data_IF_755833154418
#
_entry.id   IF_755833154418
#
_cell.length_a   1.000
_cell.length_b   1.000
_cell.length_c   1.000
_cell.angle_alpha   90.00
_cell.angle_beta   90.00
_cell.angle_gamma   90.00
#
_symmetry.space_group_name_H-M   'P 1'
#
loop_
_entity.id
_entity.type
_entity.pdbx_description
1 polymer ?
#
# COMPACT_ATOMS: atom_id res chain seq x y z
N UNK A 1 20.11 -3.29 14.61
CA UNK A 1 19.60 -3.51 13.50
C UNK A 1 19.21 -5.06 13.96
N UNK A 2 19.62 -6.21 14.99
CA UNK A 2 18.68 -6.99 14.92
C UNK A 2 17.39 -7.25 16.03
N UNK A 3 17.37 -6.04 16.14
CA UNK A 3 15.83 -5.97 17.17
C UNK A 3 14.87 -5.11 16.25
N UNK A 4 15.29 -4.00 15.15
CA UNK A 4 14.33 -3.64 14.34
C UNK A 4 14.15 -4.32 13.82
N UNK A 5 14.54 -5.78 13.06
CA UNK A 5 14.44 -7.10 12.44
C UNK A 5 13.36 -7.76 12.81
N UNK A 6 13.63 -8.36 14.05
CA UNK A 6 12.40 -8.77 14.31
C UNK A 6 11.88 -8.26 14.85
N UNK A 7 11.86 -6.79 15.32
CA UNK A 7 10.33 -6.05 15.63
C UNK A 7 9.64 -6.10 14.51
N UNK A 8 10.46 -5.80 13.20
CA UNK A 8 9.44 -6.03 12.06
C UNK A 8 8.94 -7.23 10.93
N UNK A 9 9.58 -8.91 11.58
CA UNK A 9 9.08 -9.65 10.81
C UNK A 9 7.51 -9.97 12.19
N UNK A 10 7.87 -9.71 13.73
CA UNK A 10 6.63 -9.78 14.42
C UNK A 10 5.49 -8.63 14.18
N UNK A 11 5.43 -7.60 13.57
CA UNK A 11 4.52 -6.73 12.66
C UNK A 11 3.65 -7.43 11.59
N UNK A 12 4.68 -7.90 10.73
CA UNK A 12 4.44 -8.63 9.57
C UNK A 12 3.51 -10.15 10.15
N UNK A 13 3.76 -10.71 10.92
CA UNK A 13 3.05 -12.01 11.32
C UNK A 13 1.94 -11.47 12.22
N UNK A 14 1.77 -10.43 12.71
CA UNK A 14 0.67 -10.12 13.43
C UNK A 14 -0.75 -9.31 12.30
N UNK A 15 -0.26 -8.79 11.15
CA UNK A 15 -0.90 -8.41 10.32
C UNK A 15 -1.29 -9.93 9.35
N UNK A 16 -0.57 -10.56 9.36
CA UNK A 16 -1.19 -12.26 9.02
C UNK A 16 -2.13 -12.79 9.27
N UNK A 17 -1.92 -12.77 11.27
CA UNK A 17 -2.85 -12.79 11.72
C UNK A 17 -4.40 -12.31 11.99
N UNK A 18 -4.00 -11.02 12.08
CA UNK A 18 -5.00 -10.09 12.34
C UNK A 18 -5.98 -10.47 10.73
N UNK A 19 -5.47 -10.60 9.00
CA UNK A 19 -5.93 -11.01 8.30
C UNK A 19 -6.91 -12.44 8.31
N UNK A 20 -6.32 -13.15 9.17
CA UNK A 20 -6.98 -14.18 9.13
C UNK A 20 -8.55 -14.72 10.19
N UNK A 21 -8.26 -13.44 11.47
CA UNK A 21 -9.51 -13.18 12.07
C UNK A 21 -10.48 -12.76 11.05
N UNK A 22 -10.13 -11.60 10.40
CA UNK A 22 -10.74 -10.23 9.74
C UNK A 22 -10.41 -10.03 8.19
N UNK A 23 -10.72 -10.84 7.47
CA UNK A 23 -10.39 -11.51 5.61
C UNK A 23 -11.38 -10.23 5.29
N UNK A 24 -12.04 -9.67 5.68
CA UNK A 24 -12.76 -8.40 5.35
C UNK A 24 -11.99 -7.06 4.96
N UNK A 25 -10.93 -6.85 5.74
CA UNK A 25 -9.54 -5.96 5.45
C UNK A 25 -9.28 -5.59 4.00
N UNK A 26 -9.53 -7.22 3.27
CA UNK A 26 -9.04 -6.98 2.29
C UNK A 26 -9.81 -6.46 0.97
N UNK A 27 -11.21 -6.58 1.46
CA UNK A 27 -11.88 -6.18 0.68
C UNK A 27 -12.15 -4.45 -0.37
N UNK A 28 -11.44 -3.45 0.47
CA UNK A 28 -11.66 -2.10 -0.44
C UNK A 28 -10.31 -2.33 -1.40
N UNK A 29 -9.00 -2.97 -1.18
CA UNK A 29 -8.01 -2.96 -1.74
C UNK A 29 -8.25 -4.00 -3.10
N UNK A 30 -9.15 -4.87 -3.03
CA UNK A 30 -10.03 -5.90 -3.96
C UNK A 30 -10.63 -4.98 -4.73
N UNK A 31 -11.09 -4.17 -4.56
CA UNK A 31 -12.26 -3.14 -5.33
C UNK A 31 -11.61 -2.50 -6.03
N UNK A 32 -10.12 -1.69 -5.51
CA UNK A 32 -9.71 -1.19 -6.27
C UNK A 32 -8.83 -2.01 -7.50
N UNK A 33 -8.42 -3.21 -7.22
CA UNK A 33 -7.34 -3.78 -7.98
C UNK A 33 -9.16 -4.28 -9.85
N UNK A 34 -10.43 -4.48 -8.99
CA UNK A 34 -11.13 -4.98 -9.93
C UNK A 34 -11.37 -3.45 -11.00
N UNK A 35 -10.84 -2.33 -10.47
CA UNK A 35 -10.89 -1.14 -11.07
C UNK A 35 -9.52 -0.84 -12.29
N UNK A 36 -9.04 -1.23 -11.37
CA UNK A 36 -7.46 -0.98 -12.46
C UNK A 36 -7.04 -1.75 -13.12
N UNK A 37 -7.30 -3.17 -12.79
CA UNK A 37 -7.16 -4.21 -14.27
C UNK A 37 -7.33 -3.72 -15.31
N UNK A 38 -9.00 -3.72 -15.44
CA UNK A 38 -9.34 -3.31 -16.96
C UNK A 38 -8.88 -2.33 -17.14
N UNK A 39 -8.29 -0.67 -16.83
CA UNK A 39 -8.37 0.32 -17.59
C UNK A 39 -6.84 -0.19 -17.78
N UNK A 40 -5.95 -0.96 -16.80
CA UNK A 40 -4.52 -1.26 -17.70
C UNK A 40 -4.33 -1.85 -18.65
N UNK A 41 -5.43 -3.02 -18.62
CA UNK A 41 -5.57 -4.14 -19.94
C UNK A 41 -5.92 -3.44 -21.14
N UNK A 42 -7.02 -1.70 -20.90
CA UNK A 42 -7.54 -1.19 -21.79
C UNK A 42 -6.55 -0.30 -22.66
N UNK A 43 -5.83 0.62 -21.75
CA UNK A 43 -4.56 1.36 -21.69
C UNK A 43 -3.71 0.69 -22.56
N UNK A 44 -3.14 -0.74 -22.67
CA UNK A 44 -2.09 -1.76 -23.18
C UNK A 44 -2.25 -2.19 -24.59
N UNK A 45 -3.58 -2.41 -24.57
CA UNK A 45 -4.13 -3.23 -25.77
C UNK A 45 -5.07 -3.15 -26.65
N UNK A 46 -6.01 -1.94 -26.56
CA UNK A 46 -6.97 -1.31 -27.04
C UNK A 46 -6.94 0.36 -27.50
N UNK A 47 -5.95 0.72 -26.36
CA UNK A 47 -6.15 2.65 -26.07
C UNK A 47 -4.85 2.77 -27.53
N UNK A 48 -5.68 3.71 -28.36
CA UNK A 48 -4.48 3.93 -29.29
C UNK A 48 -3.59 5.14 -29.32
N UNK A 49 -3.03 5.15 -28.70
CA UNK A 49 -1.67 6.13 -28.10
C UNK A 49 -1.12 6.95 -29.73
N UNK A 50 -0.99 6.47 -30.86
CA UNK A 50 -0.53 7.03 -31.72
C UNK A 50 -1.47 8.43 -32.18
N UNK A 51 -2.76 8.32 -31.69
CA UNK A 51 -3.80 9.18 -32.16
C UNK A 51 -3.24 10.68 -31.44
N UNK A 52 -2.90 10.56 -30.25
CA UNK A 52 -2.86 11.67 -29.38
C UNK A 52 -1.04 12.37 -29.33
N UNK A 53 -0.91 13.97 -29.37
CA UNK A 53 0.48 14.30 -29.39
C UNK A 53 0.91 14.01 -28.40
N UNK A 54 2.28 14.41 -27.80
CA UNK A 54 3.07 13.78 -27.10
C UNK A 54 2.65 14.37 -25.62
N UNK A 55 2.52 16.17 -26.10
CA UNK A 55 1.74 16.72 -24.41
C UNK A 55 0.74 15.78 -24.17
N UNK A 56 -0.50 15.62 -24.88
CA UNK A 56 -1.70 14.84 -24.67
C UNK A 56 -1.43 13.65 -23.80
N UNK A 57 -0.42 13.34 -24.52
CA UNK A 57 -0.03 11.56 -23.76
C UNK A 57 0.77 11.92 -22.19
N UNK A 58 1.26 12.93 -21.62
CA UNK A 58 1.57 13.39 -20.98
C UNK A 58 0.83 13.54 -19.95
N UNK A 59 -0.57 13.94 -20.32
CA UNK A 59 -2.02 14.70 -19.49
C UNK A 59 -2.38 13.45 -19.30
N UNK A 60 -2.83 12.48 -20.35
CA UNK A 60 -3.64 11.02 -19.91
C UNK A 60 -2.60 10.86 -19.18
N UNK A 61 -1.56 10.18 -19.49
CA UNK A 61 -0.81 9.57 -18.56
C UNK A 61 -0.50 9.94 -16.75
N UNK A 62 -0.27 11.29 -16.48
CA UNK A 62 -0.67 12.15 -15.15
C UNK A 62 -2.11 11.69 -14.89
N UNK A 63 -3.06 12.12 -15.55
CA UNK A 63 -4.24 11.58 -15.22
C UNK A 63 -5.08 10.23 -14.86
N UNK A 64 -4.41 9.39 -15.33
CA UNK A 64 -4.23 7.65 -15.03
C UNK A 64 -3.31 7.52 -13.82
N UNK A 65 -2.43 8.14 -13.64
CA UNK A 65 -1.33 7.83 -12.40
C UNK A 65 -2.15 8.87 -11.11
N UNK A 66 -2.80 10.06 -11.40
CA UNK A 66 -3.67 10.69 -10.39
C UNK A 66 -4.79 9.56 -9.80
N UNK A 67 -5.69 9.07 -10.73
CA UNK A 67 -7.02 8.54 -10.40
C UNK A 67 -6.63 7.11 -10.23
N UNK A 68 -5.17 6.56 -9.59
CA UNK A 68 -4.67 5.23 -9.60
C UNK A 68 -4.58 5.81 -7.82
N UNK A 69 -3.09 7.00 -7.78
CA UNK A 69 -3.62 7.16 -6.35
C UNK A 69 -3.97 7.38 -5.84
N UNK A 70 -5.26 8.17 -6.09
CA UNK A 70 -6.72 8.38 -5.75
C UNK A 70 -7.67 7.07 -4.93
N UNK A 71 -7.40 6.23 -5.95
CA UNK A 71 -8.16 4.86 -5.62
C UNK A 71 -7.43 4.33 -4.69
N UNK A 72 -5.64 4.03 -4.62
CA UNK A 72 -5.18 3.28 -3.55
C UNK A 72 -5.63 4.15 -2.04
N UNK A 73 -5.52 5.75 -2.17
CA UNK A 73 -5.38 6.51 -0.64
C UNK A 73 -6.80 5.90 -0.59
N UNK A 74 -7.81 6.21 -0.83
CA UNK A 74 -9.31 5.60 -0.40
C UNK A 74 -9.37 4.55 -0.32
N UNK A 75 -8.70 3.84 -0.68
CA UNK A 75 -9.09 2.51 0.05
C UNK A 75 -7.79 2.07 0.88
N UNK A 76 -6.72 2.13 1.09
CA UNK A 76 -5.85 2.26 2.54
C UNK A 76 -6.78 3.24 3.71
N UNK A 77 -7.48 4.78 2.76
CA UNK A 77 -8.13 5.13 4.49
C UNK A 77 -9.40 4.46 4.23
N UNK A 78 -10.22 3.36 4.06
CA UNK A 78 -11.38 2.70 4.26
C UNK A 78 -10.74 1.83 5.09
N UNK A 79 -9.44 1.03 5.19
CA UNK A 79 -8.56 0.01 5.67
C UNK A 79 -8.28 0.98 6.95
N UNK A 80 -8.26 1.52 7.08
CA UNK A 80 -7.35 2.74 8.19
C UNK A 80 -9.05 2.83 9.33
N UNK A 81 -10.01 3.12 8.43
CA UNK A 81 -11.49 3.59 9.04
C UNK A 81 -12.27 1.79 10.21
N UNK A 82 -11.50 0.69 8.70
CA UNK A 82 -12.04 -0.50 9.35
C UNK A 82 -10.76 -0.93 10.84
N UNK A 83 -9.67 -0.63 10.64
CA UNK A 83 -8.83 -0.30 12.04
C UNK A 83 -9.24 0.01 12.98
N UNK A 84 -9.64 1.38 13.14
CA UNK A 84 -10.35 2.28 14.11
C UNK A 84 -11.57 1.86 14.71
N UNK A 85 -11.97 1.01 14.00
CA UNK A 85 -13.37 0.08 14.55
C UNK A 85 -13.37 -0.43 15.03
N UNK A 86 -11.94 -1.37 14.70
CA UNK A 86 -11.62 -2.71 15.70
C UNK A 86 -11.28 -2.11 16.77
N UNK A 87 -9.86 -1.28 16.89
CA UNK A 87 -9.67 -0.24 18.23
C UNK A 87 -10.06 0.44 19.05
N UNK A 88 -11.63 0.60 18.88
CA UNK A 88 -12.85 0.91 19.56
C UNK A 88 -13.44 0.51 20.08
N UNK A 89 -13.71 -1.11 19.69
CA UNK A 89 -14.19 -2.33 19.93
C UNK A 89 -16.06 -2.30 19.75
N UNK A 90 -15.36 -1.36 18.09
CA UNK A 90 -17.33 -1.42 17.48
C UNK A 90 -16.92 -2.60 16.38
N UNK A 91 -18.31 -2.84 16.10
CA UNK A 91 -18.39 -3.63 15.26
C UNK A 91 -17.87 -3.17 13.70
N UNK A 92 -17.10 -4.16 12.79
CA UNK A 92 -16.61 -3.57 11.63
C UNK A 92 -17.54 -3.75 10.54
N UNK A 93 -18.02 -2.46 9.85
CA UNK A 93 -18.63 -2.32 8.60
C UNK A 93 -18.27 -1.39 7.74
N UNK A 94 -18.25 -1.86 6.51
CA UNK A 94 -17.59 -1.39 5.55
C UNK A 94 -18.70 -0.15 4.87
N UNK A 95 -19.52 -0.32 5.26
CA UNK A 95 -20.54 0.61 4.67
C UNK A 95 -19.97 2.04 6.01
N UNK A 96 -19.92 1.83 6.82
CA UNK A 96 -19.61 2.80 7.52
C UNK A 96 -18.40 3.62 7.68
N UNK A 97 -17.28 2.77 7.22
CA UNK A 97 -16.03 3.15 6.48
C UNK A 97 -15.83 3.92 5.52
N UNK A 98 -16.92 3.63 5.06
CA UNK A 98 -16.94 4.01 3.28
C UNK A 98 -17.46 5.45 3.94
N UNK A 99 -18.46 5.68 4.26
CA UNK A 99 -19.91 6.80 4.83
C UNK A 99 -18.58 7.96 5.27
N UNK A 100 -17.02 7.57 6.18
CA UNK A 100 -16.50 8.37 7.35
C UNK A 100 -15.29 9.03 6.14
N UNK A 101 -14.84 7.42 5.17
CA UNK A 101 -13.74 7.87 4.71
C UNK A 101 -14.66 9.42 3.48
N UNK A 102 -15.95 8.97 2.74
CA UNK A 102 -16.42 9.70 1.68
C UNK A 102 -16.62 11.45 2.54
N UNK A 103 -17.19 11.32 3.96
CA UNK A 103 -17.71 12.43 4.50
C UNK A 103 -16.37 13.67 5.13
N UNK A 104 -15.41 12.72 5.82
CA UNK A 104 -14.56 13.66 6.63
C UNK A 104 -13.11 13.53 6.07
N UNK A 105 -12.75 12.17 5.23
CA UNK A 105 -11.49 12.08 4.75
C UNK A 105 -10.90 12.62 3.80
N UNK A 106 -11.90 12.43 2.27
CA UNK A 106 -11.76 12.66 1.15
C UNK A 106 -10.90 14.13 1.03
N UNK A 107 -11.14 15.32 1.52
CA UNK A 107 -11.08 16.26 1.54
C UNK A 107 -9.81 16.72 1.83
N UNK A 108 -9.12 16.22 2.71
CA UNK A 108 -7.66 16.28 3.01
C UNK A 108 -6.48 15.13 2.49
N UNK A 109 -7.35 13.96 1.71
CA UNK A 109 -6.47 13.27 1.05
C UNK A 109 -5.95 13.52 -0.37
N UNK A 110 -7.26 14.38 -0.85
CA UNK A 110 -6.99 14.73 -2.19
C UNK A 110 -5.49 15.92 -2.54
N UNK A 111 -5.33 16.80 -1.41
CA UNK A 111 -3.68 17.15 -1.89
C UNK A 111 -2.67 16.03 -1.44
N UNK A 112 -2.37 15.52 -0.65
CA UNK A 112 -1.87 14.40 -0.50
C UNK A 112 -1.71 13.13 -1.75
N UNK A 113 -3.15 12.82 -2.17
CA UNK A 113 -2.87 12.27 -3.44
C UNK A 113 -2.23 12.79 -5.12
N UNK A 114 -2.79 14.15 -4.96
CA UNK A 114 -1.82 15.43 -5.53
C UNK A 114 -0.22 14.93 -6.19
N UNK A 115 0.01 15.36 -4.81
CA UNK A 115 1.71 15.26 -4.62
C UNK A 115 2.24 13.92 -4.76
N UNK A 116 1.67 12.86 -4.48
CA UNK A 116 1.97 11.28 -4.70
C UNK A 116 1.72 11.11 -6.13
N UNK A 117 1.12 11.42 -6.92
CA UNK A 117 0.52 11.97 -8.38
C UNK A 117 1.70 12.49 -8.92
N UNK A 118 2.46 13.56 -8.33
CA UNK A 118 3.79 14.04 -9.25
C UNK A 118 4.49 13.65 -8.74
N UNK A 119 4.99 12.86 -8.06
CA UNK A 119 5.95 12.36 -7.45
C UNK A 119 6.11 10.75 -8.45
N UNK A 120 5.16 10.13 -8.70
CA UNK A 120 5.09 9.32 -9.55
C UNK A 120 4.95 9.28 -10.44
N UNK A 121 4.36 10.46 -11.51
CA UNK A 121 4.38 10.96 -12.73
C UNK A 121 5.95 10.80 -13.27
N UNK A 122 6.79 11.99 -12.25
CA UNK A 122 7.97 12.00 -12.41
C UNK A 122 8.56 11.25 -12.52
N UNK A 123 8.88 10.05 -11.24
CA UNK A 123 9.44 8.55 -11.86
C UNK A 123 9.40 7.78 -12.86
N UNK A 124 8.03 7.59 -12.97
CA UNK A 124 7.51 7.15 -14.51
C UNK A 124 8.27 7.85 -16.02
N UNK A 125 8.16 9.09 -15.83
CA UNK A 125 9.22 9.78 -17.02
C UNK A 125 10.56 9.11 -17.01
N UNK A 126 11.01 9.73 -15.60
CA UNK A 126 12.58 8.95 -15.36
C UNK A 126 13.11 7.80 -15.88
N UNK A 127 11.76 6.70 -15.66
CA UNK A 127 11.98 5.45 -15.31
C UNK A 127 11.98 5.28 -17.23
N UNK A 128 11.00 5.80 -17.70
CA UNK A 128 10.73 6.09 -18.97
C UNK A 128 12.04 6.26 -20.06
N UNK A 129 12.82 7.34 -19.74
CA UNK A 129 14.11 8.03 -20.49
C UNK A 129 15.36 7.16 -20.43
N UNK A 130 15.31 6.62 -19.38
CA UNK A 130 16.48 5.92 -18.92
C UNK A 130 16.18 4.15 -19.25
N UNK A 131 15.23 3.91 -19.78
CA UNK A 131 14.72 2.57 -20.32
C UNK A 131 15.74 2.51 -21.53
N UNK A 132 16.39 1.74 -22.05
CA UNK A 132 16.49 1.09 -23.20
C UNK A 132 15.43 0.80 -24.23
N UNK A 133 15.43 1.65 -25.63
CA UNK A 133 14.36 1.82 -26.55
C UNK A 133 14.50 0.24 -27.30
N UNK A 134 13.71 -0.36 -26.62
CA UNK A 134 13.58 -1.67 -27.16
C UNK A 134 13.55 -1.07 -29.09
N UNK A 135 13.54 -2.09 -29.58
CA UNK A 135 12.76 -1.94 -31.22
C UNK A 135 11.60 -2.41 -30.75
N UNK A 136 10.75 -1.26 -31.51
CA UNK A 136 9.37 -2.06 -31.71
C UNK A 136 8.71 -3.23 -31.77
N UNK A 137 8.75 -4.02 -30.66
CA UNK A 137 7.63 -5.64 -30.13
C UNK A 137 6.15 -4.98 -31.43
N UNK A 138 6.24 -6.22 -32.07
CA UNK A 138 4.64 -6.18 -33.02
C UNK A 138 3.58 -6.12 -31.33
N UNK A 139 2.70 -5.43 -31.53
CA UNK A 139 1.42 -5.18 -30.53
C UNK A 139 1.42 -6.20 -30.10
N UNK A 140 1.64 -7.16 -28.97
CA UNK A 140 1.07 -8.21 -28.14
C UNK A 140 -0.43 -8.80 -28.68
N UNK A 141 -0.82 -9.47 -28.81
CA UNK A 141 -2.03 -9.82 -29.06
C UNK A 141 -2.94 -9.50 -27.48
N UNK A 142 -4.14 -9.08 -27.54
CA UNK A 142 -4.93 -9.05 -26.07
C UNK A 142 -5.15 -10.81 -25.84
N UNK A 143 -4.39 -11.80 -25.12
CA UNK A 143 -4.84 -13.14 -24.68
C UNK A 143 -4.97 -13.16 -23.04
N UNK A 144 -5.69 -14.10 -22.67
CA UNK A 144 -5.76 -14.43 -20.97
C UNK A 144 -3.88 -14.48 -21.24
N UNK A 145 -3.20 -15.03 -21.51
CA UNK A 145 -1.86 -15.32 -21.12
C UNK A 145 -0.92 -13.58 -20.68
N UNK A 146 -1.57 -13.09 -21.85
CA UNK A 146 -0.68 -11.44 -22.08
C UNK A 146 -1.29 -10.40 -21.07
N UNK A 147 -2.50 -10.69 -20.73
CA UNK A 147 -3.47 -10.12 -19.73
C UNK A 147 -3.19 -10.30 -18.39
N UNK A 148 -2.58 -11.70 -17.88
CA UNK A 148 -2.37 -12.43 -16.84
C UNK A 148 -0.87 -11.82 -16.45
N UNK A 149 0.09 -11.91 -17.95
CA UNK A 149 1.79 -11.56 -18.08
C UNK A 149 1.69 -9.80 -17.42
N UNK A 150 0.74 -8.96 -18.19
CA UNK A 150 0.58 -7.24 -17.92
C UNK A 150 0.31 -7.34 -16.36
N UNK A 151 -1.19 -7.86 -15.94
CA UNK A 151 -1.54 -7.47 -14.21
C UNK A 151 -0.41 -8.16 -13.26
N UNK A 152 0.39 -9.31 -13.61
CA UNK A 152 1.19 -9.54 -12.44
C UNK A 152 2.89 -8.44 -13.01
N UNK A 153 2.92 -7.75 -13.73
CA UNK A 153 3.88 -6.67 -14.11
C UNK A 153 5.08 -7.77 -14.47
N UNK A 154 4.87 -8.95 -14.88
CA UNK A 154 6.31 -10.18 -15.56
C UNK A 154 6.76 -9.39 -16.75
N UNK A 155 7.97 -9.17 -16.36
CA UNK A 155 8.78 -8.40 -17.55
C UNK A 155 10.20 -8.51 -17.31
N UNK A 156 11.08 -8.76 -18.01
CA UNK A 156 12.44 -9.03 -17.87
C UNK A 156 13.26 -8.18 -16.60
N UNK A 157 13.66 -8.85 -15.47
CA UNK A 157 14.80 -8.40 -14.85
C UNK A 157 15.48 -7.38 -15.34
N UNK A 158 15.79 -6.04 -14.89
CA UNK A 158 16.34 -5.16 -14.75
C UNK A 158 16.31 -4.43 -13.93
N UNK A 159 18.01 -3.89 -13.42
CA UNK A 159 18.60 -3.29 -12.28
C UNK A 159 17.84 -2.10 -12.03
N UNK A 160 17.69 -1.39 -13.13
CA UNK A 160 16.85 -0.02 -12.90
C UNK A 160 15.64 0.06 -12.54
N UNK A 161 14.89 -1.13 -13.32
CA UNK A 161 13.58 -1.30 -13.24
C UNK A 161 12.85 -1.19 -11.70
N UNK A 162 13.95 -2.64 -11.13
CA UNK A 162 14.13 -2.90 -9.91
C UNK A 162 14.19 -1.46 -8.87
N UNK A 163 15.08 -0.66 -9.28
CA UNK A 163 15.15 0.51 -8.00
C UNK A 163 14.40 1.43 -8.60
N UNK A 164 13.77 1.81 -9.57
CA UNK A 164 12.25 2.56 -9.60
C UNK A 164 11.14 1.59 -9.09
N UNK A 165 11.05 0.73 -9.20
CA UNK A 165 9.55 -0.49 -8.15
C UNK A 165 10.05 0.12 -6.81
N UNK A 166 11.31 -0.14 -6.14
CA UNK A 166 11.63 -0.29 -4.91
C UNK A 166 11.25 1.47 -4.55
N UNK A 167 11.61 2.62 -4.88
CA UNK A 167 11.76 3.84 -5.02
C UNK A 167 10.26 4.30 -4.89
N UNK A 168 9.45 3.62 -5.78
CA UNK A 168 7.75 3.34 -5.68
C UNK A 168 6.85 3.26 -4.52
N UNK A 169 7.38 2.58 -4.15
CA UNK A 169 7.17 1.50 -3.16
C UNK A 169 7.84 2.37 -1.70
N UNK A 170 8.55 2.67 -1.61
CA UNK A 170 8.98 3.60 -0.88
C UNK A 170 7.99 4.64 -0.52
N UNK A 171 8.17 5.58 -1.25
CA UNK A 171 7.35 6.26 -1.45
C UNK A 171 5.78 6.19 -0.96
N UNK A 172 5.34 5.63 -1.88
CA UNK A 172 3.89 4.29 -1.18
C UNK A 172 3.50 4.67 0.11
N UNK A 173 4.99 3.77 0.92
CA UNK A 173 4.68 3.32 2.02
C UNK A 173 5.03 4.70 3.21
N UNK A 174 5.78 5.60 2.68
CA UNK A 174 5.89 6.43 3.30
C UNK A 174 3.84 7.62 2.99
N UNK A 175 3.62 7.57 1.93
CA UNK A 175 2.00 7.85 1.65
C UNK A 175 1.32 7.37 3.01
N UNK A 176 1.14 6.02 2.58
CA UNK A 176 0.64 4.68 4.06
C UNK A 176 0.45 5.50 5.21
N UNK A 177 1.91 6.14 5.64
CA UNK A 177 2.18 6.74 7.25
C UNK A 177 1.78 7.91 7.59
N UNK A 178 1.30 8.64 6.35
CA UNK A 178 0.88 10.38 6.80
C UNK A 178 -0.74 9.59 6.96
N UNK A 179 -1.64 8.56 6.35
CA UNK A 179 -2.50 8.62 6.07
C UNK A 179 -3.20 8.45 8.00
N UNK A 180 -2.76 7.68 8.25
CA UNK A 180 -3.24 6.99 9.84
C UNK A 180 -3.69 8.79 10.63
N UNK A 181 -2.70 9.61 10.55
CA UNK A 181 -2.66 11.24 10.88
C UNK A 181 -4.01 12.33 10.75
N UNK A 182 -4.85 11.26 9.30
CA UNK A 182 -5.74 12.33 8.43
C UNK A 182 -6.65 11.52 9.32
N UNK A 183 -6.94 9.93 9.21
CA UNK A 183 -7.78 9.19 9.31
C UNK A 183 -8.16 9.10 10.82
N UNK A 184 -7.42 8.74 11.78
CA UNK A 184 -7.35 8.71 13.62
C UNK A 184 -7.38 9.84 14.16
N UNK A 185 -6.52 10.68 13.64
CA UNK A 185 -6.39 12.05 14.43
C UNK A 185 -7.39 13.62 13.87
N UNK A 186 -7.31 13.37 12.85
CA UNK A 186 -8.34 13.96 11.72
C UNK A 186 -7.43 15.62 11.84
N UNK A 187 -6.39 15.30 11.49
CA UNK A 187 -5.14 16.41 11.14
C UNK A 187 -5.85 17.16 9.74
N UNK A 188 -5.34 18.12 9.86
CA UNK A 188 -5.23 18.71 7.91
C UNK A 188 -4.13 18.62 7.31
N UNK A 189 -4.08 18.79 5.99
CA UNK A 189 -3.10 18.40 5.30
C UNK A 189 -1.82 18.37 5.14
N UNK A 190 -1.15 19.46 5.98
CA UNK A 190 0.36 20.17 6.38
C UNK A 190 0.61 19.39 7.90
N UNK A 191 -0.40 19.59 8.76
CA UNK A 191 0.02 18.90 9.94
C UNK A 191 0.25 16.99 9.97
N UNK A 192 -0.87 16.35 8.71
CA UNK A 192 -1.04 15.36 8.93
C UNK A 192 0.91 14.88 7.83
N UNK A 193 1.39 15.92 7.17
CA UNK A 193 2.23 15.11 6.38
C UNK A 193 3.77 15.46 7.26
N UNK A 194 3.66 16.42 8.20
CA UNK A 194 4.32 16.86 9.41
C UNK A 194 4.57 15.45 10.39
N UNK A 195 3.63 15.28 11.06
CA UNK A 195 3.03 14.17 11.62
C UNK A 195 3.85 12.48 11.10
N UNK A 196 3.38 12.50 9.71
CA UNK A 196 3.73 10.98 9.00
C UNK A 196 5.21 11.02 8.88
N UNK A 197 5.96 12.37 8.45
CA UNK A 197 7.47 12.22 8.67
C UNK A 197 8.17 12.11 9.61
N UNK A 198 7.81 12.48 10.81
CA UNK A 198 8.51 12.47 12.25
C UNK A 198 8.16 11.09 12.79
N UNK A 199 7.18 10.69 12.47
CA UNK A 199 7.10 9.18 12.70
C UNK A 199 8.26 8.46 11.72
N UNK A 200 7.99 8.64 10.70
CA UNK A 200 8.97 8.03 9.44
C UNK A 200 10.70 8.36 10.48
N UNK A 201 10.68 9.37 10.63
CA UNK A 201 12.19 10.19 10.93
C UNK A 201 12.43 9.28 12.15
N UNK A 202 11.88 9.07 13.52
CA UNK A 202 11.69 8.56 14.70
C UNK A 202 12.11 7.18 14.16
N UNK A 203 11.58 6.39 13.62
CA UNK A 203 11.53 4.91 13.48
C UNK A 203 11.90 4.34 11.83
N UNK A 204 12.92 5.03 11.46
CA UNK A 204 13.34 5.13 10.18
C UNK A 204 13.70 3.20 10.21
N UNK A 205 14.35 2.59 11.61
CA UNK A 205 14.74 1.25 11.20
C UNK A 205 13.99 0.47 11.52
N UNK A 206 12.74 0.82 11.67
CA UNK A 206 11.41 -0.34 11.90
C UNK A 206 10.64 -0.14 10.34
N UNK A 207 10.60 1.29 10.25
CA UNK A 207 10.11 1.38 8.63
C UNK A 207 11.02 0.42 7.32
N UNK A 208 12.31 0.40 7.16
CA UNK A 208 13.60 0.24 6.46
C UNK A 208 13.07 -1.70 6.75
N UNK A 209 12.67 -1.84 8.03
CA UNK A 209 13.14 -3.57 8.20
C UNK A 209 11.09 -3.63 7.72
N UNK A 210 9.97 -3.23 7.89
CA UNK A 210 8.95 -3.47 6.89
C UNK A 210 9.18 -3.57 5.27
N UNK A 211 9.62 -2.18 5.06
CA UNK A 211 10.06 -2.50 3.56
C UNK A 211 10.50 -2.96 2.90
N UNK A 212 11.59 -3.75 3.35
CA UNK A 212 12.34 -5.13 2.98
C UNK A 212 11.41 -6.18 3.37
N UNK A 213 10.82 -6.43 4.24
CA UNK A 213 9.98 -7.56 4.91
C UNK A 213 9.07 -7.69 3.92
N UNK A 214 7.91 -6.90 3.86
CA UNK A 214 6.73 -6.86 3.11
C UNK A 214 7.13 -7.12 1.70
N UNK A 215 8.41 -6.13 1.08
CA UNK A 215 9.02 -6.62 -0.29
C UNK A 215 8.97 -8.96 -0.56
N UNK A 216 9.80 -8.92 0.38
CA UNK A 216 10.04 -10.34 0.76
C UNK A 216 8.79 -11.05 0.49
N UNK A 217 7.95 -10.62 1.81
CA UNK A 217 6.41 -11.62 1.67
C UNK A 217 5.78 -11.77 0.18
N UNK A 218 5.89 -10.18 -0.39
CA UNK A 218 5.18 -10.18 -1.91
C UNK A 218 5.83 -11.08 -3.03
N UNK A 219 7.31 -11.48 -2.34
CA UNK A 219 7.80 -11.89 -3.61
C UNK A 219 7.52 -13.55 -3.61
N UNK A 220 7.54 -13.87 -2.55
CA UNK A 220 6.63 -15.24 -2.24
C UNK A 220 5.15 -15.34 -2.50
N UNK A 221 4.76 -14.26 -2.37
CA UNK A 221 3.16 -14.67 -2.62
C UNK A 221 3.31 -14.35 -4.86
N UNK A 222 3.67 -13.46 -4.87
CA UNK A 222 4.06 -13.65 -6.66
C UNK A 222 4.88 -14.92 -7.07
N UNK A 223 5.22 -15.80 -6.11
CA UNK A 223 6.70 -16.78 -6.61
C UNK A 223 5.14 -17.93 -7.46
N UNK A 224 4.61 -18.44 -7.39
CA UNK A 224 3.49 -19.01 -8.02
C UNK A 224 3.17 -18.46 -10.05
N UNK A 225 2.96 -17.35 -10.01
CA UNK A 225 2.44 -17.03 -10.89
C UNK A 225 3.61 -16.81 -11.99
N UNK A 226 4.82 -16.65 -11.59
CA UNK A 226 6.02 -16.26 -11.67
C UNK A 226 6.72 -17.55 -12.48
N UNK A 227 6.40 -18.64 -11.31
CA UNK A 227 6.72 -20.01 -12.24
C UNK A 227 6.23 -20.18 -13.62
N UNK A 228 4.93 -20.14 -13.34
CA UNK A 228 4.06 -20.72 -14.34
C UNK A 228 4.11 -19.44 -15.93
N UNK A 229 4.91 -18.18 -15.33
CA UNK A 229 5.49 -17.68 -16.76
C UNK A 229 6.84 -17.75 -17.24
N UNK A 230 7.39 -18.68 -16.41
CA UNK A 230 8.93 -19.15 -16.28
C UNK A 230 8.34 -20.65 -17.21
N UNK A 231 7.65 -20.99 -17.07
CA UNK A 231 7.45 -22.33 -17.78
C UNK A 231 6.81 -22.35 -19.28
N UNK A 232 5.84 -21.30 -19.21
CA UNK A 232 4.98 -21.05 -20.33
C UNK A 232 6.68 -20.33 -21.57
N UNK A 233 6.91 -19.38 -21.15
CA UNK A 233 8.24 -18.18 -22.01
C UNK A 233 9.46 -19.56 -22.47
N UNK A 234 9.93 -20.17 -21.12
CA UNK A 234 11.14 -21.07 -21.39
C UNK A 234 10.84 -22.13 -22.01
N UNK A 235 9.78 -23.05 -21.05
CA UNK A 235 9.89 -24.15 -21.83
C UNK A 235 8.82 -24.19 -23.13
N UNK A 236 8.22 -23.06 -23.39
CA UNK A 236 7.07 -23.46 -23.97
C UNK A 236 5.68 -23.99 -24.43
N UNK A 237 5.85 -24.69 -23.29
CA UNK A 237 4.49 -25.40 -22.81
C UNK A 237 3.06 -24.17 -22.70
N UNK A 238 2.28 -24.59 -23.48
CA UNK A 238 0.88 -23.60 -23.94
C UNK A 238 -0.31 -24.38 -22.66
N UNK A 239 -0.70 -23.33 -21.86
CA UNK A 239 -1.50 -23.62 -21.01
C UNK A 239 -3.01 -23.06 -21.62
N UNK A 240 -4.11 -23.92 -21.02
CA UNK A 240 -5.45 -23.84 -21.41
C UNK A 240 -5.79 -22.07 -20.80
N UNK A 241 -6.61 -21.55 -21.82
CA UNK A 241 -7.48 -19.87 -21.17
C UNK A 241 -7.94 -20.25 -19.63
N UNK A 242 -8.45 -21.26 -19.38
CA UNK A 242 -8.93 -21.56 -17.65
C UNK A 242 -7.83 -21.43 -16.56
N UNK A 243 -6.71 -21.59 -16.88
CA UNK A 243 -5.31 -21.51 -16.07
C UNK A 243 -4.88 -19.93 -16.00
N UNK A 244 -4.71 -19.45 -17.08
CA UNK A 244 -4.46 -17.78 -17.54
C UNK A 244 -5.73 -17.23 -16.54
N UNK A 245 -7.15 -17.38 -16.74
CA UNK A 245 -8.45 -16.58 -15.70
C UNK A 245 -8.02 -17.22 -14.54
N UNK A 246 -7.69 -18.44 -13.66
CA UNK A 246 -7.38 -18.72 -12.40
C UNK A 246 -6.19 -17.78 -12.14
N UNK A 247 -5.24 -17.97 -12.93
CA UNK A 247 -3.84 -16.85 -12.66
C UNK A 247 -4.26 -15.75 -11.90
N UNK A 248 -4.84 -15.02 -13.21
CA UNK A 248 -5.62 -13.78 -13.18
C UNK A 248 -6.37 -13.34 -11.70
N UNK A 249 -7.26 -14.16 -11.38
CA UNK A 249 -8.15 -14.12 -10.11
C UNK A 249 -6.77 -14.38 -9.07
N UNK A 250 -5.81 -14.99 -8.68
CA UNK A 250 -4.68 -15.22 -8.26
C UNK A 250 -4.22 -13.87 -7.83
N UNK A 251 -3.54 -13.14 -8.93
CA UNK A 251 -2.89 -12.09 -9.27
C UNK A 251 -3.55 -10.78 -8.39
N UNK A 252 -5.12 -11.11 -8.46
CA UNK A 252 -6.03 -9.71 -7.68
C UNK A 252 -5.45 -9.94 -6.43
N UNK A 253 -5.79 -10.93 -5.99
CA UNK A 253 -5.57 -11.65 -4.55
C UNK A 253 -4.46 -11.10 -3.91
N UNK A 254 -3.00 -11.78 -4.65
CA UNK A 254 -1.66 -11.76 -4.47
C UNK A 254 -1.74 -9.97 -4.24
N UNK A 255 -1.82 -9.34 -5.35
CA UNK A 255 -1.54 -7.11 -5.14
C UNK A 255 -2.32 -6.95 -4.45
N UNK A 256 -3.75 -7.35 -3.71
CA UNK A 256 -4.20 -6.55 -2.92
C UNK A 256 -3.75 -7.16 -1.73
N UNK A 257 -3.40 -8.55 -1.03
CA UNK A 257 -2.82 -8.73 0.38
C UNK A 257 -1.46 -8.30 0.20
N UNK A 258 -0.51 -8.19 -0.99
CA UNK A 258 0.27 -7.31 -0.96
C UNK A 258 0.74 -5.70 -0.55
N UNK A 259 -0.40 -5.22 -0.86
CA UNK A 259 -0.72 -3.75 -0.42
C UNK A 259 -1.47 -3.54 1.26
N UNK A 260 -2.44 -4.37 1.49
CA UNK A 260 -2.76 -4.50 2.90
C UNK A 260 -1.98 -4.90 3.86
N UNK A 261 -0.82 -5.89 3.40
CA UNK A 261 0.32 -5.90 4.33
C UNK A 261 1.19 -4.85 4.79
N UNK A 262 1.73 -3.60 3.33
CA UNK A 262 1.99 -2.13 3.70
C UNK A 262 1.99 -1.65 4.42
N UNK A 263 0.18 -1.35 4.19
CA UNK A 263 -0.96 -0.52 4.70
C UNK A 263 -0.91 -0.82 6.55
N UNK A 264 -1.03 -2.17 6.41
CA UNK A 264 -1.37 -2.77 7.92
C UNK A 264 0.22 -2.43 8.88
N UNK A 265 1.62 -2.90 7.93
CA UNK A 265 2.47 -2.55 8.82
C UNK A 265 2.73 -1.11 9.30
N UNK A 266 2.66 -0.05 8.39
CA UNK A 266 2.37 1.56 8.70
C UNK A 266 1.44 1.74 9.73
N UNK A 267 0.21 1.26 9.62
CA UNK A 267 -0.52 1.81 10.07
C UNK A 267 -0.20 1.16 11.97
N UNK A 268 0.46 -0.06 12.31
CA UNK A 268 0.57 -0.74 13.52
C UNK A 268 1.84 0.10 13.67
N UNK A 269 2.93 0.50 12.91
CA UNK A 269 4.20 1.52 13.28
C UNK A 269 3.23 2.77 13.44
N UNK A 270 2.48 3.15 13.19
CA UNK A 270 1.82 4.48 13.71
C UNK A 270 0.94 4.26 14.61
N UNK A 271 0.27 3.44 15.29
CA UNK A 271 -0.43 3.23 16.71
C UNK A 271 0.80 2.91 17.87
N UNK A 272 2.11 2.17 17.34
CA UNK A 272 3.43 2.40 18.47
C UNK A 272 4.11 3.79 18.45
N UNK A 273 3.79 4.65 18.06
CA UNK A 273 4.11 5.97 17.52
C UNK A 273 3.39 6.54 18.29
N UNK A 274 2.03 6.81 18.73
CA UNK A 274 0.75 7.31 19.85
C UNK A 274 0.94 7.03 20.59
N UNK A 275 1.37 5.50 20.91
CA UNK A 275 1.48 4.76 22.32
C UNK A 275 2.94 5.20 23.19
N UNK A 276 4.06 5.82 22.54
CA UNK A 276 5.25 6.28 23.02
C UNK A 276 4.60 7.39 23.10
N UNK A 277 3.88 8.68 22.54
CA UNK A 277 3.38 10.06 22.91
C UNK A 277 2.75 9.92 23.84
N UNK A 278 1.76 8.63 24.35
CA UNK A 278 1.28 8.85 25.51
C UNK A 278 2.15 8.47 27.06
N UNK A 279 3.00 7.83 26.45
CA UNK A 279 3.79 7.33 27.61
C UNK A 279 5.22 8.28 27.95
N UNK A 280 5.23 8.87 27.09
CA UNK A 280 6.29 10.26 27.16
C UNK A 280 5.52 11.49 28.00
N UNK A 281 4.66 11.54 27.60
CA UNK A 281 3.70 12.45 27.92
C UNK A 281 3.22 12.63 29.56
N UNK A 282 3.01 10.89 29.46
CA UNK A 282 2.85 10.35 31.05
C UNK A 282 3.81 10.59 32.19
N UNK A 283 5.49 10.09 31.34
CA UNK A 283 6.34 10.04 32.05
C UNK A 283 7.19 11.66 32.28
N UNK A 284 6.74 12.71 31.53
CA UNK A 284 6.97 14.17 31.73
C UNK A 284 6.25 14.17 33.28
N UNK A 285 4.65 13.88 33.36
CA UNK A 285 4.32 15.02 33.92
C UNK A 285 4.15 13.94 35.58
N UNK A 286 4.53 12.94 35.45
CA UNK A 286 5.43 12.03 36.75
C UNK A 286 6.97 12.41 37.21
N UNK A 287 7.63 13.16 35.98
CA UNK A 287 9.14 12.94 36.54
C UNK A 287 9.58 12.50 36.55
N UNK A 288 9.59 11.04 35.62
CA UNK A 288 9.87 10.29 35.36
C UNK A 288 11.16 10.01 33.81
N UNK A 289 12.23 9.66 33.80
CA UNK A 289 12.92 9.44 32.10
C UNK A 289 11.92 8.96 31.21
N UNK A 290 12.27 9.80 30.11
CA UNK A 290 11.38 9.49 28.94
C UNK A 290 11.92 7.99 28.50
N UNK A 291 10.46 7.57 28.15
CA UNK A 291 10.75 5.94 27.94
C UNK A 291 11.34 5.86 26.79
N UNK A 292 12.15 5.13 26.12
CA UNK A 292 12.79 4.84 24.76
C UNK A 292 11.22 4.30 24.18
N UNK A 293 11.15 3.93 22.69
CA UNK A 293 10.04 3.97 22.24
C UNK A 293 10.28 1.85 22.19
N UNK A 294 11.43 1.61 22.33
CA UNK A 294 11.76 -0.17 22.66
C UNK A 294 11.04 -0.06 24.17
N UNK A 295 10.75 0.38 25.32
CA UNK A 295 10.44 0.27 26.55
C UNK A 295 8.45 0.39 26.49
N UNK A 296 8.16 0.68 25.24
CA UNK A 296 6.99 0.54 25.32
C UNK A 296 6.47 -0.68 24.77
N UNK A 297 5.33 -1.45 25.40
CA UNK A 297 4.81 -2.35 24.67
C UNK A 297 4.04 -2.11 23.08
N UNK A 298 4.75 -2.90 22.50
CA UNK A 298 3.91 -2.56 21.07
C UNK A 298 1.97 -3.08 21.37
N UNK A 299 1.79 -2.02 20.14
CA UNK A 299 0.08 -2.19 20.10
C UNK A 299 -0.06 -3.60 18.97
N UNK A 300 -1.11 -4.39 19.15
CA UNK A 300 -1.11 -5.41 18.19
C UNK A 300 -3.30 -4.95 18.19
N UNK A 301 -3.03 -4.99 16.83
CA UNK A 301 -4.54 -4.50 16.32
C UNK A 301 -5.69 -5.63 16.79
N UNK A 302 -5.20 -7.11 17.69
CA UNK A 302 -6.09 -7.82 18.00
C UNK A 302 -5.84 -8.21 19.52
N UNK A 303 -5.40 -7.14 20.07
CA UNK A 303 -4.82 -7.18 21.88
C UNK A 303 -6.08 -6.49 21.94
N UNK A 304 -6.46 -6.48 23.63
CA UNK A 304 -7.42 -5.65 24.31
C UNK A 304 -6.96 -4.42 24.76
N UNK A 305 -6.24 -4.04 24.00
CA UNK A 305 -5.61 -2.62 24.76
C UNK A 305 -5.77 -1.66 23.59
N UNK A 306 -6.94 -1.03 23.60
CA UNK A 306 -7.09 0.08 22.42
C UNK A 306 -6.57 1.34 22.87
N UNK A 307 -5.64 1.68 21.66
CA UNK A 307 -4.89 2.75 21.66
C UNK A 307 -5.73 4.23 21.19
N UNK A 308 -6.78 4.23 20.54
CA UNK A 308 -7.60 4.81 20.06
C UNK A 308 -8.30 5.59 20.96
N UNK A 309 -8.83 4.74 21.96
CA UNK A 309 -9.89 5.52 23.02
C UNK A 309 -8.92 6.06 23.73
N UNK A 310 -9.30 7.43 23.87
CA UNK A 310 -8.69 8.63 25.22
C UNK A 310 -9.53 8.46 26.27
N UNK A 311 -8.75 7.62 27.26
CA UNK A 311 -9.04 7.39 28.90
C UNK A 311 -9.52 8.72 29.26
N UNK A 312 -9.95 9.91 28.73
CA UNK A 312 -10.55 11.27 28.98
C UNK A 312 -12.20 10.82 29.22
N UNK A 313 -12.65 9.95 29.28
CA UNK A 313 -14.36 9.42 29.13
C UNK A 313 -14.39 8.16 30.04
N UNK A 314 -13.64 7.86 30.69
CA UNK A 314 -13.86 7.07 31.79
C UNK A 314 -14.05 7.50 33.40
N UNK A 315 -14.55 8.84 33.37
CA UNK A 315 -15.21 9.31 34.53
C UNK A 315 -16.27 9.04 34.39
N UNK A 316 -17.30 8.29 35.17
CA UNK A 316 -18.80 8.28 35.80
C UNK A 316 -18.42 7.46 36.78
#
# INVERSE_FOLDING_TARGET
MFQGIKNGWDLIKESIRVFNHHPRFLVPLFITWLIYAPIILYLKYLFNWNAYTGIQILWILFGIIFIFAFLLSFSCSMLLELIQQLETGQRMSLTKALGYTLGQNILKIIPLVFVWAIIWFILTIIQVLLSKKKRESEKEPFTAENAARTLAGFQRFSLSRAFFKALEKGVRMIMFLILPAIAWENLGFWKSVKKGLAVFQAHLSEFVTGFILTGVAAMFIFLPPAILFLISDKLEVSFPDSVWVATIIYIAFAWSYSIYLEQMFTAELYLWHLRWEKEVTKAQREIRPIPSMREVQRPSVLDEVHELIDKAEVIV
#
